data_IF_746352196189
#
_entry.id   IF_746352196189
#
_cell.length_a   1.000
_cell.length_b   1.000
_cell.length_c   1.000
_cell.angle_alpha   90.00
_cell.angle_beta   90.00
_cell.angle_gamma   90.00
#
_symmetry.space_group_name_H-M   'P 1'
#
loop_
_entity.id
_entity.type
_entity.pdbx_description
1 polymer ?
#
# COMPACT_ATOMS: atom_id res chain seq x y z
N UNK A 1 -12.57 7.31 -42.91
CA UNK A 1 -13.64 7.50 -42.71
C UNK A 1 -14.54 7.41 -43.85
N UNK A 2 -14.46 7.36 -45.16
CA UNK A 2 -14.77 7.07 -46.23
C UNK A 2 -15.05 5.55 -46.14
N UNK A 3 -14.49 4.14 -46.04
CA UNK A 3 -14.59 2.96 -45.98
C UNK A 3 -15.59 2.85 -44.76
N UNK A 4 -15.83 3.72 -43.82
CA UNK A 4 -16.60 2.86 -42.87
C UNK A 4 -17.98 3.63 -43.16
N UNK A 5 -18.01 4.49 -43.53
CA UNK A 5 -19.75 5.27 -43.97
C UNK A 5 -20.44 4.41 -45.61
N UNK A 6 -19.30 3.57 -46.17
CA UNK A 6 -19.36 3.29 -47.32
C UNK A 6 -19.50 1.47 -47.52
N UNK A 7 -19.73 0.74 -46.37
CA UNK A 7 -20.52 -0.59 -46.04
C UNK A 7 -22.34 -0.70 -46.41
N UNK A 8 -22.44 -1.17 -47.13
CA UNK A 8 -23.87 -1.19 -47.51
C UNK A 8 -24.64 -2.43 -45.86
N UNK A 9 -25.94 -2.03 -46.40
CA UNK A 9 -26.30 -2.45 -45.27
C UNK A 9 -26.46 -3.90 -45.04
N UNK A 10 -26.01 -4.63 -45.87
CA UNK A 10 -25.88 -6.43 -46.60
C UNK A 10 -24.53 -6.82 -45.88
N UNK A 11 -23.87 -6.22 -45.27
CA UNK A 11 -22.36 -7.00 -44.67
C UNK A 11 -22.59 -7.00 -43.04
N UNK A 12 -22.97 -8.32 -42.57
CA UNK A 12 -22.76 -8.53 -41.14
C UNK A 12 -21.30 -8.05 -40.27
N UNK A 13 -20.85 -7.28 -40.51
CA UNK A 13 -19.39 -7.14 -40.48
C UNK A 13 -19.82 -6.21 -39.14
N UNK A 14 -18.75 -6.38 -37.72
CA UNK A 14 -19.19 -5.73 -36.61
C UNK A 14 -17.39 -4.98 -36.67
N UNK A 15 -17.14 -4.02 -36.54
CA UNK A 15 -15.48 -3.36 -36.35
C UNK A 15 -15.14 -2.97 -35.22
N UNK A 16 -14.38 -3.61 -34.38
CA UNK A 16 -14.14 -3.37 -33.27
C UNK A 16 -12.54 -2.19 -33.13
N UNK A 17 -12.39 -1.05 -32.43
CA UNK A 17 -11.37 -0.54 -32.04
C UNK A 17 -10.70 -0.67 -30.93
N UNK A 18 -9.57 -0.74 -30.44
CA UNK A 18 -9.12 -0.43 -28.63
C UNK A 18 -8.38 1.03 -29.13
N UNK A 19 -8.00 1.62 -28.31
CA UNK A 19 -7.21 2.54 -27.40
C UNK A 19 -6.80 3.09 -26.22
N UNK A 20 -6.23 3.67 -25.66
CA UNK A 20 -5.51 3.94 -24.16
C UNK A 20 -5.98 5.42 -24.60
N UNK A 21 -6.51 5.95 -25.54
CA UNK A 21 -6.33 7.33 -25.22
C UNK A 21 -7.36 7.59 -26.13
N UNK A 22 -9.04 7.88 -25.66
CA UNK A 22 -10.15 8.37 -26.55
C UNK A 22 -10.18 9.67 -27.15
N UNK A 23 -9.41 10.80 -26.01
CA UNK A 23 -9.39 12.33 -26.27
C UNK A 23 -8.27 12.81 -27.49
N UNK A 24 -7.54 11.91 -28.27
CA UNK A 24 -7.08 12.09 -29.67
C UNK A 24 -7.53 11.19 -30.80
N UNK A 25 -8.62 10.74 -30.27
CA UNK A 25 -9.03 10.61 -31.83
C UNK A 25 -10.09 11.21 -32.43
N UNK A 26 -10.09 11.50 -33.48
CA UNK A 26 -11.04 12.31 -34.05
C UNK A 26 -12.63 12.67 -34.38
N UNK A 27 -13.06 13.28 -33.91
CA UNK A 27 -14.84 13.24 -33.38
C UNK A 27 -15.91 12.90 -34.40
N UNK A 28 -15.17 12.88 -35.33
CA UNK A 28 -16.24 12.29 -36.64
C UNK A 28 -15.91 10.96 -36.78
N UNK A 29 -14.76 9.89 -35.91
CA UNK A 29 -14.47 8.46 -36.12
C UNK A 29 -16.05 7.64 -34.76
N UNK A 30 -16.47 8.89 -34.15
CA UNK A 30 -16.99 8.68 -32.47
C UNK A 30 -18.48 9.00 -32.83
N UNK A 31 -19.25 9.17 -34.42
CA UNK A 31 -20.46 9.78 -34.74
C UNK A 31 -21.22 8.85 -34.89
N UNK A 32 -22.77 8.69 -34.78
CA UNK A 32 -23.10 7.05 -35.18
C UNK A 32 -22.91 6.68 -36.56
N UNK A 33 -23.30 5.27 -36.50
CA UNK A 33 -22.70 4.79 -37.71
C UNK A 33 -21.24 4.69 -38.12
N UNK A 34 -20.37 4.82 -36.96
CA UNK A 34 -18.94 4.40 -37.06
C UNK A 34 -18.61 3.54 -35.77
N UNK A 35 -17.94 4.27 -35.08
CA UNK A 35 -17.32 3.79 -33.48
C UNK A 35 -18.67 4.54 -32.60
N UNK A 36 -19.60 4.29 -32.66
CA UNK A 36 -20.76 4.73 -31.75
C UNK A 36 -21.00 4.53 -30.53
N UNK A 37 -20.61 3.12 -30.05
CA UNK A 37 -19.94 2.25 -28.48
C UNK A 37 -19.15 2.52 -28.12
N UNK A 38 -19.00 3.04 -26.88
CA UNK A 38 -18.13 2.98 -26.42
C UNK A 38 -18.02 2.33 -25.08
N UNK A 39 -17.03 0.92 -24.88
CA UNK A 39 -17.05 0.61 -23.91
C UNK A 39 -15.92 1.15 -22.82
N UNK A 40 -16.05 1.28 -21.62
CA UNK A 40 -14.59 1.60 -21.44
C UNK A 40 -14.50 0.13 -20.17
N UNK A 41 -13.01 -0.50 -20.44
CA UNK A 41 -12.69 -1.16 -19.41
C UNK A 41 -12.20 -0.92 -18.36
N UNK A 42 -12.30 -1.15 -17.54
CA UNK A 42 -11.93 -0.80 -16.01
C UNK A 42 -10.77 -1.76 -15.06
N UNK A 43 -10.00 -1.23 -14.33
CA UNK A 43 -8.97 -2.58 -13.53
C UNK A 43 -10.31 -3.31 -12.96
N UNK A 44 -9.64 -4.57 -13.38
CA UNK A 44 -10.57 -5.57 -12.46
C UNK A 44 -10.07 -5.49 -11.03
N UNK A 45 -11.28 -6.32 -10.29
CA UNK A 45 -11.65 -6.02 -8.74
C UNK A 45 -11.21 -7.69 -8.65
N UNK A 46 -10.91 -7.92 -7.29
CA UNK A 46 -10.25 -9.02 -6.45
C UNK A 46 -10.82 -10.53 -7.38
N UNK A 47 -11.58 -10.33 -7.73
CA UNK A 47 -12.80 -11.77 -8.44
C UNK A 47 -12.26 -11.68 -10.28
N UNK A 48 -11.74 -10.53 -10.45
CA UNK A 48 -11.03 -10.58 -11.86
C UNK A 48 -9.88 -10.81 -12.19
N UNK A 49 -8.95 -10.76 -11.02
CA UNK A 49 -7.88 -10.81 -11.16
C UNK A 49 -7.44 -12.13 -10.62
N UNK A 50 -8.31 -12.70 -9.92
CA UNK A 50 -7.69 -14.00 -9.52
C UNK A 50 -8.45 -14.92 -10.77
N UNK A 51 -9.18 -14.39 -11.60
CA UNK A 51 -9.93 -15.06 -12.90
C UNK A 51 -8.62 -15.51 -13.90
N UNK A 52 -8.03 -13.82 -13.91
CA UNK A 52 -6.77 -13.36 -15.08
C UNK A 52 -5.58 -14.46 -14.73
N UNK A 53 -5.15 -14.07 -13.14
CA UNK A 53 -4.23 -15.10 -12.62
C UNK A 53 -4.39 -16.68 -13.12
N UNK A 54 -5.68 -17.30 -12.73
CA UNK A 54 -6.04 -18.43 -13.26
C UNK A 54 -5.23 -18.56 -14.58
N UNK A 55 -6.02 -17.66 -15.69
CA UNK A 55 -5.68 -18.01 -16.89
C UNK A 55 -4.25 -17.50 -17.31
N UNK A 56 -3.70 -17.04 -16.81
CA UNK A 56 -2.15 -17.00 -16.95
C UNK A 56 -0.88 -18.10 -16.74
N UNK A 57 -1.57 -18.89 -15.61
CA UNK A 57 -1.18 -20.11 -14.76
C UNK A 57 -1.23 -21.26 -15.64
N UNK A 58 -2.21 -21.54 -16.35
CA UNK A 58 -2.46 -22.97 -17.06
C UNK A 58 -1.54 -23.54 -17.50
N UNK A 59 -0.47 -22.89 -18.29
CA UNK A 59 0.71 -23.57 -19.21
C UNK A 59 2.38 -23.75 -17.84
N UNK A 60 2.06 -22.83 -16.84
CA UNK A 60 2.89 -23.19 -16.01
C UNK A 60 3.04 -23.93 -14.35
N UNK A 61 4.02 -24.30 -14.24
CA UNK A 61 3.96 -25.44 -13.30
C UNK A 61 3.65 -24.26 -11.58
N UNK A 62 2.75 -24.38 -10.86
CA UNK A 62 2.57 -23.91 -9.61
C UNK A 62 2.35 -24.93 -8.80
N UNK A 63 3.30 -24.66 -7.41
CA UNK A 63 3.28 -25.66 -6.08
C UNK A 63 1.89 -24.85 -5.47
N UNK A 64 0.99 -26.68 -4.84
CA UNK A 64 -0.60 -26.58 -4.54
C UNK A 64 -0.18 -25.17 -3.06
N UNK A 65 0.54 -24.99 -2.42
CA UNK A 65 0.81 -23.84 -1.28
C UNK A 65 0.84 -22.38 -2.31
N UNK A 66 0.69 -22.38 -3.30
CA UNK A 66 0.47 -20.88 -3.89
C UNK A 66 -1.04 -20.59 -3.89
N UNK A 67 -1.68 -19.46 -3.28
CA UNK A 67 -3.04 -18.85 -3.43
C UNK A 67 -2.90 -18.31 -4.20
N UNK A 68 -3.72 -18.06 -5.65
CA UNK A 68 -3.95 -17.44 -6.37
C UNK A 68 -5.28 -15.69 -5.88
N UNK A 69 -5.77 -16.53 -4.96
CA UNK A 69 -6.43 -15.49 -4.19
C UNK A 69 -5.88 -14.61 -3.32
N UNK A 70 -4.89 -15.25 -2.73
CA UNK A 70 -4.41 -14.05 -1.71
C UNK A 70 -2.88 -13.01 -2.76
N UNK A 71 -2.68 -14.21 -3.90
CA UNK A 71 -2.04 -13.12 -4.59
C UNK A 71 -2.80 -11.47 -5.48
N UNK A 72 -4.64 -11.87 -5.45
CA UNK A 72 -4.99 -11.21 -6.02
C UNK A 72 -5.73 -10.17 -5.77
N UNK A 73 -5.61 -10.42 -4.16
CA UNK A 73 -6.25 -8.97 -2.72
C UNK A 73 -4.71 -8.32 -2.96
N UNK A 74 -3.36 -8.76 -2.91
CA UNK A 74 -2.51 -8.49 -2.95
C UNK A 74 -2.16 -6.98 -4.29
N UNK A 75 -2.36 -7.91 -5.21
CA UNK A 75 -2.43 -6.82 -6.27
C UNK A 75 -3.19 -5.98 -7.11
N UNK A 76 -4.05 -5.46 -6.25
CA UNK A 76 -4.55 -4.05 -5.75
C UNK A 76 -4.50 -2.93 -6.98
N UNK A 77 -5.24 -2.69 -7.85
CA UNK A 77 -4.72 -1.55 -8.97
C UNK A 77 -4.04 -2.07 -10.14
N UNK A 78 -3.41 -3.63 -10.01
CA UNK A 78 -3.19 -3.93 -11.20
C UNK A 78 -3.69 -3.84 -12.62
N UNK A 79 -3.33 -4.16 -13.68
CA UNK A 79 -4.11 -4.30 -15.01
C UNK A 79 -3.92 -5.94 -15.45
N UNK A 80 -4.94 -6.50 -16.18
CA UNK A 80 -4.05 -7.83 -16.45
C UNK A 80 -3.02 -8.12 -17.18
N UNK A 81 -2.48 -7.12 -17.95
CA UNK A 81 -0.83 -6.82 -18.20
C UNK A 81 -0.44 -7.36 -17.23
N UNK A 82 -0.63 -6.49 -16.21
CA UNK A 82 0.35 -6.00 -14.96
C UNK A 82 0.09 -7.96 -14.30
N UNK A 83 -0.98 -8.24 -14.24
CA UNK A 83 -0.56 -9.44 -13.85
C UNK A 83 0.03 -11.02 -14.73
N UNK A 84 -0.27 -10.59 -16.06
CA UNK A 84 0.32 -11.71 -16.72
C UNK A 84 1.99 -11.24 -16.52
N UNK A 85 2.50 -10.23 -16.28
CA UNK A 85 3.71 -10.14 -16.43
C UNK A 85 4.37 -10.63 -14.82
N UNK A 86 3.73 -10.44 -14.42
CA UNK A 86 4.33 -11.12 -12.65
C UNK A 86 3.73 -12.72 -13.09
N UNK A 87 3.21 -13.34 -13.27
CA UNK A 87 3.35 -14.56 -13.89
C UNK A 87 4.68 -15.24 -14.50
N UNK A 88 4.97 -14.36 -15.80
CA UNK A 88 5.91 -14.87 -16.42
C UNK A 88 7.05 -14.52 -15.53
N UNK A 89 7.33 -12.97 -14.89
CA UNK A 89 8.42 -13.31 -14.02
C UNK A 89 8.48 -14.44 -13.01
N UNK A 90 7.73 -14.74 -12.52
CA UNK A 90 7.39 -16.03 -11.38
C UNK A 90 8.22 -17.36 -12.15
N UNK A 91 7.54 -17.23 -13.36
CA UNK A 91 7.87 -18.41 -14.46
C UNK A 91 9.63 -18.81 -14.49
N UNK A 92 10.35 -17.19 -15.15
CA UNK A 92 11.38 -16.89 -15.55
C UNK A 92 12.43 -17.23 -13.98
N UNK A 93 11.83 -16.79 -13.29
CA UNK A 93 12.71 -16.54 -11.45
C UNK A 93 12.75 -18.41 -11.31
N UNK A 94 11.78 -18.91 -11.17
CA UNK A 94 11.64 -20.89 -10.72
C UNK A 94 12.75 -21.14 -11.76
N UNK A 95 12.95 -21.15 -13.33
CA UNK A 95 13.78 -21.76 -13.86
C UNK A 95 15.15 -20.91 -13.54
N UNK A 96 15.52 -19.91 -13.40
CA UNK A 96 16.59 -19.50 -12.95
C UNK A 96 17.16 -20.31 -11.91
N UNK A 97 16.59 -20.56 -10.46
CA UNK A 97 16.69 -21.25 -9.38
C UNK A 97 16.62 -22.41 -9.43
N UNK A 98 17.10 -23.35 -10.59
CA UNK A 98 16.90 -24.15 -10.74
C UNK A 98 15.83 -25.22 -9.92
N UNK A 99 14.76 -24.82 -9.66
CA UNK A 99 13.46 -25.42 -9.10
C UNK A 99 12.57 -25.81 -10.08
N UNK A 100 13.34 -26.92 -11.12
CA UNK A 100 12.39 -27.27 -12.10
C UNK A 100 11.40 -26.82 -12.73
N UNK A 101 11.57 -25.16 -12.97
CA UNK A 101 10.26 -24.38 -12.99
C UNK A 101 9.21 -24.72 -12.38
N UNK A 102 9.15 -24.85 -11.06
CA UNK A 102 7.87 -24.80 -10.51
C UNK A 102 7.94 -23.34 -9.39
N UNK A 103 7.05 -22.87 -9.23
CA UNK A 103 6.66 -21.56 -8.86
C UNK A 103 6.18 -22.06 -7.35
N UNK A 104 6.47 -21.57 -6.41
CA UNK A 104 6.69 -21.49 -5.17
C UNK A 104 6.18 -20.54 -4.65
N UNK A 105 5.81 -19.84 -3.40
CA UNK A 105 5.12 -18.95 -2.76
C UNK A 105 6.29 -18.21 -2.85
N UNK A 106 7.46 -18.52 -2.18
CA UNK A 106 8.58 -17.34 -2.00
C UNK A 106 8.81 -16.96 -3.12
N UNK A 107 8.85 -17.47 -4.64
CA UNK A 107 8.99 -17.00 -5.61
C UNK A 107 7.77 -15.81 -6.17
N UNK A 108 6.63 -16.23 -5.62
CA UNK A 108 5.73 -15.12 -5.78
C UNK A 108 5.69 -13.64 -5.21
N UNK A 109 5.91 -14.11 -4.16
CA UNK A 109 6.56 -13.03 -3.40
C UNK A 109 7.74 -12.72 -3.38
N UNK A 110 8.84 -12.74 -3.95
CA UNK A 110 9.75 -12.42 -4.49
C UNK A 110 10.12 -10.93 -5.44
N UNK A 111 9.13 -11.93 -6.70
CA UNK A 111 8.89 -11.21 -8.19
C UNK A 111 7.51 -9.98 -7.58
N UNK A 112 6.84 -10.04 -7.15
CA UNK A 112 5.54 -9.09 -6.48
C UNK A 112 6.73 -8.05 -5.73
N UNK A 113 7.52 -8.40 -5.27
CA UNK A 113 7.82 -7.02 -4.28
C UNK A 113 9.39 -6.64 -5.01
N UNK A 114 9.57 -7.06 -6.24
CA UNK A 114 10.65 -6.68 -7.42
C UNK A 114 9.63 -5.97 -8.17
N UNK A 115 8.29 -6.25 -8.37
CA UNK A 115 7.50 -5.76 -9.17
C UNK A 115 7.37 -4.25 -8.85
N UNK A 116 6.66 -4.12 -7.53
CA UNK A 116 6.27 -2.99 -6.91
C UNK A 116 7.51 -1.99 -6.51
N UNK A 117 8.12 -2.91 -5.86
CA UNK A 117 9.24 -1.89 -4.80
C UNK A 117 11.06 -1.68 -5.97
N UNK A 118 10.60 -2.77 -6.84
CA UNK A 118 12.31 -2.92 -7.02
C UNK A 118 13.10 -3.94 -7.04
N UNK A 119 13.73 -4.30 -7.71
CA UNK A 119 14.84 -5.04 -7.21
C UNK A 119 15.91 -4.89 -6.13
N UNK A 120 16.28 -5.87 -5.71
CA UNK A 120 17.51 -6.34 -4.39
C UNK A 120 18.17 -5.35 -4.76
N UNK A 121 18.90 -4.50 -3.68
CA UNK A 121 19.98 -3.80 -3.81
C UNK A 121 21.32 -4.61 -3.33
N UNK A 122 22.61 -4.64 -4.18
CA UNK A 122 23.34 -5.20 -3.86
C UNK A 122 24.55 -4.35 -2.88
N UNK A 123 23.96 -3.49 -2.20
CA UNK A 123 24.88 -2.27 -1.95
C UNK A 123 25.02 -2.90 -0.31
N UNK A 124 26.60 -3.31 0.10
CA UNK A 124 26.87 -3.36 1.40
C UNK A 124 26.20 -2.01 2.41
N UNK A 125 25.08 -2.25 3.40
CA UNK A 125 24.55 -0.90 4.09
C UNK A 125 25.37 -0.98 5.66
N UNK A 126 26.20 0.17 5.94
CA UNK A 126 26.62 0.22 7.07
C UNK A 126 25.51 -0.04 8.30
N UNK A 127 25.98 -0.96 9.57
CA UNK A 127 25.06 -0.99 10.46
C UNK A 127 24.50 0.09 11.17
N UNK A 128 24.88 1.47 10.34
CA UNK A 128 24.38 2.77 11.40
C UNK A 128 22.92 3.10 10.62
N UNK A 129 23.48 2.82 9.22
CA UNK A 129 22.17 2.80 8.04
C UNK A 129 20.84 1.86 8.31
N UNK A 130 21.43 0.86 8.50
CA UNK A 130 20.41 -0.44 9.07
C UNK A 130 19.45 -0.33 9.91
N UNK A 131 20.46 0.68 11.04
CA UNK A 131 19.79 1.01 12.46
C UNK A 131 18.68 2.05 11.86
N UNK A 132 19.05 3.14 11.18
CA UNK A 132 18.09 4.16 10.85
C UNK A 132 17.20 4.15 10.15
N UNK A 133 17.32 3.19 8.92
CA UNK A 133 16.13 2.45 7.99
C UNK A 133 15.31 1.70 8.73
N UNK A 134 15.74 0.96 10.05
CA UNK A 134 14.55 0.29 11.16
C UNK A 134 14.11 1.13 11.94
N UNK A 135 14.49 2.06 12.29
CA UNK A 135 13.40 3.23 13.01
C UNK A 135 12.84 3.91 11.68
N UNK A 136 13.09 4.43 10.71
CA UNK A 136 12.03 4.40 9.87
C UNK A 136 10.78 3.56 9.69
N UNK A 137 11.20 2.34 9.57
CA UNK A 137 10.01 1.28 9.07
C UNK A 137 9.19 0.85 9.84
N UNK A 138 9.93 0.78 11.11
CA UNK A 138 9.32 0.49 12.60
C UNK A 138 8.22 2.09 12.92
N UNK A 139 8.63 3.28 12.48
CA UNK A 139 7.91 4.11 12.47
C UNK A 139 6.76 3.99 11.86
N UNK A 140 6.34 3.46 10.39
CA UNK A 140 5.63 3.46 9.58
C UNK A 140 4.68 2.43 9.99
N UNK A 141 5.54 1.40 10.38
CA UNK A 141 4.37 0.03 11.27
C UNK A 141 3.94 0.29 12.04
N UNK A 142 4.30 0.97 13.30
CA UNK A 142 3.70 1.31 14.49
C UNK A 142 2.52 1.78 14.46
N UNK A 143 2.86 3.16 13.34
CA UNK A 143 1.53 3.53 13.57
C UNK A 143 0.42 3.64 12.14
N UNK A 144 0.97 2.42 11.38
CA UNK A 144 -0.09 1.71 10.93
C UNK A 144 -0.96 0.95 11.40
N UNK A 145 -0.48 0.00 12.50
CA UNK A 145 -1.22 -0.74 13.09
C UNK A 145 -1.81 0.02 14.02
N UNK A 146 -1.57 1.62 14.70
CA UNK A 146 -2.50 1.99 15.29
C UNK A 146 -3.73 3.17 14.64
N UNK A 147 -3.30 2.73 13.37
CA UNK A 147 -4.67 3.68 12.45
C UNK A 147 -5.97 2.92 12.03
N UNK A 148 -7.16 2.80 12.88
CA UNK A 148 -7.93 1.98 12.75
C UNK A 148 -8.70 1.99 11.00
N UNK A 149 -8.69 2.78 11.05
CA UNK A 149 -9.54 3.06 9.56
C UNK A 149 -8.33 3.12 8.28
N UNK A 150 -7.32 2.63 8.39
CA UNK A 150 -5.98 2.56 7.67
C UNK A 150 -5.64 0.85 7.10
N UNK A 151 -5.06 0.51 6.04
CA UNK A 151 -4.97 -1.11 6.01
C UNK A 151 -3.53 -1.58 6.27
N UNK A 152 -4.20 -3.01 6.33
CA UNK A 152 -2.99 -3.72 7.67
C UNK A 152 -1.96 -4.16 7.11
N UNK A 153 -1.11 -4.06 8.06
CA UNK A 153 0.80 -3.93 8.26
C UNK A 153 0.82 -5.18 7.51
N UNK A 154 1.50 -5.90 6.86
CA UNK A 154 1.41 -7.38 6.25
C UNK A 154 3.01 -7.72 6.26
N UNK A 155 3.80 -6.53 6.29
CA UNK A 155 5.10 -7.27 6.36
C UNK A 155 5.96 -5.47 6.23
N UNK A 156 6.82 -6.05 7.47
CA UNK A 156 8.25 -4.73 7.35
C UNK A 156 9.46 -4.76 6.57
N UNK A 157 10.30 -4.18 5.80
CA UNK A 157 11.50 -4.66 5.37
C UNK A 157 12.27 -3.96 5.34
N UNK A 158 13.48 -4.22 5.65
CA UNK A 158 15.05 -3.15 5.89
C UNK A 158 15.75 -3.54 4.72
N UNK A 159 15.87 -4.69 3.94
CA UNK A 159 16.25 -4.67 2.65
C UNK A 159 16.23 -3.71 1.58
N UNK A 160 17.21 -3.05 1.02
CA UNK A 160 17.67 -1.95 0.21
C UNK A 160 16.56 -2.63 -1.50
N UNK A 161 15.52 -2.35 -1.73
CA UNK A 161 15.00 -2.64 -3.55
C UNK A 161 14.99 -0.73 -3.97
N UNK A 162 15.47 -1.12 -5.09
CA UNK A 162 15.53 0.22 -5.92
C UNK A 162 16.10 1.21 -5.00
N UNK A 163 15.38 2.52 -5.49
CA UNK A 163 15.98 3.23 -4.34
C UNK A 163 15.43 3.84 -2.78
N UNK A 164 14.28 3.09 -3.02
CA UNK A 164 14.24 2.40 -1.06
C UNK A 164 15.07 2.01 -0.57
N UNK A 165 15.44 2.31 1.04
CA UNK A 165 16.18 1.86 1.92
C UNK A 165 15.56 0.71 2.61
N UNK A 166 14.16 0.38 2.86
CA UNK A 166 13.79 -0.40 3.47
C UNK A 166 11.99 -0.13 3.17
N UNK A 167 11.13 -0.78 2.92
CA UNK A 167 9.30 -1.00 2.87
C UNK A 167 8.80 -1.50 4.04
N UNK A 168 8.07 -0.89 4.32
CA UNK A 168 6.49 -1.30 5.00
C UNK A 168 5.23 -1.51 3.83
N UNK A 169 5.04 -2.72 4.10
CA UNK A 169 4.03 -3.47 3.20
C UNK A 169 2.58 -3.34 3.48
N UNK A 170 1.98 -2.35 3.34
CA UNK A 170 0.10 -2.42 3.73
C UNK A 170 -0.82 -3.26 2.78
N UNK A 171 -1.51 -3.71 3.18
CA UNK A 171 -2.41 -4.62 2.83
C UNK A 171 -3.64 -4.18 2.61
N UNK A 172 -4.37 -3.18 1.69
CA UNK A 172 -5.72 -2.99 1.36
C UNK A 172 -6.75 -3.81 1.92
N UNK A 173 -7.03 -3.36 2.98
CA UNK A 173 -8.57 -4.04 4.01
C UNK A 173 -10.02 -4.30 2.73
N UNK A 174 -9.92 -3.64 1.94
CA UNK A 174 -11.03 -3.43 0.92
C UNK A 174 -10.86 -2.99 -0.25
N UNK A 175 -11.85 -4.00 -1.56
CA UNK A 175 -11.95 -3.90 -3.04
C UNK A 175 -12.09 -2.08 -3.54
N UNK A 176 -13.23 -1.42 -2.38
CA UNK A 176 -13.69 -0.33 -2.88
C UNK A 176 -12.07 0.62 -3.02
N UNK A 177 -11.66 0.78 -4.34
CA UNK A 177 -10.77 1.63 -4.90
C UNK A 177 -11.95 2.75 -5.63
N UNK A 178 -11.37 4.09 -4.68
CA UNK A 178 -11.71 5.31 -5.35
C UNK A 178 -12.62 5.90 -4.05
N UNK A 179 -13.34 5.31 -3.30
CA UNK A 179 -14.34 5.61 -2.12
C UNK A 179 -13.26 5.88 -0.31
N UNK A 180 -13.07 6.80 -0.71
CA UNK A 180 -11.88 6.62 0.41
C UNK A 180 -12.92 7.56 1.51
N UNK A 181 -12.38 7.54 3.19
CA UNK A 181 -13.48 8.68 3.98
C UNK A 181 -11.95 9.28 4.39
N UNK A 182 -12.62 10.68 5.13
CA UNK A 182 -11.63 11.38 5.54
C UNK A 182 -10.83 10.58 6.63
N UNK A 183 -10.93 10.40 7.40
CA UNK A 183 -10.32 9.43 8.31
C UNK A 183 -8.99 8.56 8.09
N UNK A 184 -9.77 7.84 6.78
CA UNK A 184 -8.56 6.97 5.88
C UNK A 184 -7.88 8.02 5.32
N UNK A 185 -8.08 8.70 5.09
CA UNK A 185 -7.00 9.68 4.03
C UNK A 185 -6.03 10.17 5.28
N UNK A 186 -6.51 10.82 6.58
CA UNK A 186 -5.73 11.23 7.39
C UNK A 186 -4.92 10.33 7.82
N UNK A 187 -5.54 9.18 8.32
CA UNK A 187 -4.49 7.68 8.49
C UNK A 187 -3.67 7.54 7.57
N UNK A 188 -3.42 7.57 6.13
CA UNK A 188 -2.84 7.49 4.95
C UNK A 188 -1.46 8.21 5.23
N UNK A 189 -1.97 9.76 5.82
CA UNK A 189 -0.88 11.01 6.34
C UNK A 189 -0.29 10.72 6.81
N UNK A 190 -0.85 10.08 8.28
CA UNK A 190 -0.03 10.04 9.72
C UNK A 190 0.82 9.04 9.65
N UNK A 191 0.58 7.77 9.14
CA UNK A 191 1.39 6.42 8.49
C UNK A 191 2.45 7.04 7.50
N UNK A 192 2.14 7.85 6.26
CA UNK A 192 3.61 8.20 6.13
C UNK A 192 4.37 9.03 6.72
N UNK A 193 3.64 9.85 7.67
CA UNK A 193 5.01 10.55 8.33
C UNK A 193 5.29 10.01 9.50
N UNK A 194 5.20 8.75 9.90
CA UNK A 194 5.96 8.12 10.64
C UNK A 194 7.54 7.93 10.98
N UNK A 195 7.79 7.19 9.59
CA UNK A 195 9.29 7.06 9.45
C UNK A 195 9.85 8.10 9.99
N UNK A 196 9.54 9.38 9.70
CA UNK A 196 10.37 10.34 9.59
C UNK A 196 9.94 11.07 11.21
N UNK A 197 9.32 11.17 11.60
CA UNK A 197 8.65 11.21 12.89
C UNK A 197 9.60 10.08 13.89
N UNK A 198 9.76 8.59 13.62
CA UNK A 198 10.17 8.05 14.27
C UNK A 198 12.18 8.26 14.38
N UNK A 199 12.61 8.87 12.97
CA UNK A 199 13.87 9.43 12.90
C UNK A 199 13.99 10.58 13.76
N UNK A 200 13.34 11.83 14.27
CA UNK A 200 13.18 12.67 14.23
C UNK A 200 13.46 12.26 16.38
N UNK A 201 12.47 11.74 16.57
CA UNK A 201 12.34 11.54 17.91
C UNK A 201 13.34 10.43 18.53
N UNK A 202 14.34 10.04 17.50
CA UNK A 202 15.41 8.70 18.32
C UNK A 202 16.43 9.45 18.13
N UNK A 203 16.88 10.05 17.35
CA UNK A 203 18.25 11.07 16.44
C UNK A 203 18.15 12.38 17.14
N UNK A 204 16.99 13.10 16.72
CA UNK A 204 16.82 14.45 17.17
C UNK A 204 16.43 15.60 15.67
N UNK A 205 15.67 16.28 15.99
CA UNK A 205 15.71 17.26 14.49
C UNK A 205 16.50 17.54 13.58
N UNK A 206 17.80 17.78 14.02
CA UNK A 206 19.30 18.39 13.35
C UNK A 206 19.63 17.02 12.46
N UNK A 207 19.34 15.59 12.68
CA UNK A 207 20.01 14.57 12.53
C UNK A 207 18.81 13.66 11.94
N UNK A 208 17.89 14.32 11.28
CA UNK A 208 16.83 13.90 10.52
C UNK A 208 17.17 13.21 8.87
N UNK A 209 17.11 11.93 8.06
CA UNK A 209 17.50 11.98 6.88
C UNK A 209 16.78 12.79 5.57
N UNK A 210 17.02 12.42 4.57
CA UNK A 210 16.42 12.55 3.25
C UNK A 210 15.11 11.33 2.75
N UNK A 211 15.19 10.58 3.54
CA UNK A 211 14.63 9.53 3.71
C UNK A 211 13.38 9.65 3.34
N UNK A 212 12.66 10.13 4.16
CA UNK A 212 11.28 10.51 3.78
C UNK A 212 10.90 10.92 2.81
N UNK A 213 11.34 11.98 2.13
CA UNK A 213 11.10 12.76 0.97
C UNK A 213 9.72 12.40 0.04
N UNK A 214 9.78 10.95 -0.45
CA UNK A 214 8.86 10.33 -0.99
C UNK A 214 7.58 10.56 -0.38
N UNK A 215 7.55 10.24 1.20
CA UNK A 215 6.66 10.12 2.25
C UNK A 215 5.71 11.95 2.17
N UNK A 216 6.82 12.55 2.39
CA UNK A 216 6.61 14.22 2.23
C UNK A 216 5.58 14.42 0.99
N UNK A 217 6.05 14.30 -0.16
CA UNK A 217 5.15 14.13 -1.22
C UNK A 217 3.74 13.37 -1.25
N UNK A 218 3.63 12.47 -0.96
CA UNK A 218 2.33 11.71 -0.75
C UNK A 218 1.59 12.32 0.12
N UNK A 219 1.85 12.80 1.26
CA UNK A 219 1.44 13.37 2.11
C UNK A 219 0.93 14.55 2.08
N UNK A 220 1.67 15.83 1.05
CA UNK A 220 1.41 17.15 0.61
C UNK A 220 -0.24 16.58 -0.85
N UNK A 221 0.11 15.44 -1.33
CA UNK A 221 -0.68 15.36 -2.28
C UNK A 221 -1.92 14.66 -1.78
N UNK A 222 -1.84 14.02 -0.92
CA UNK A 222 -3.02 13.40 0.03
C UNK A 222 -3.97 15.15 0.34
N UNK A 223 -3.15 15.74 1.26
CA UNK A 223 -3.54 16.39 1.98
C UNK A 223 -4.13 17.52 0.92
N UNK A 224 -3.45 18.45 -0.23
CA UNK A 224 -4.30 18.40 -1.21
C UNK A 224 -5.46 18.25 -1.94
N UNK A 225 -5.60 17.38 -2.09
CA UNK A 225 -6.92 16.36 -2.62
C UNK A 225 -8.12 16.48 -1.90
N UNK A 226 -7.65 16.38 -0.49
CA UNK A 226 -8.50 16.50 0.77
C UNK A 226 -9.39 17.92 0.53
N UNK A 227 -8.40 19.48 0.40
CA UNK A 227 -8.75 20.69 0.48
C UNK A 227 -9.31 20.76 -0.69
N UNK A 228 -9.11 20.20 -2.12
CA UNK A 228 -9.17 21.06 -3.86
C UNK A 228 -9.89 20.04 -4.07
N UNK A 229 -10.28 18.84 -4.19
CA UNK A 229 -10.91 17.67 -5.14
C UNK A 229 -11.80 17.43 -4.45
N UNK A 230 -11.84 17.08 -2.97
CA UNK A 230 -13.08 15.73 -2.27
C UNK A 230 -13.63 17.02 -1.71
N UNK A 231 -13.56 17.80 -1.37
CA UNK A 231 -14.49 18.83 -0.36
C UNK A 231 -14.50 18.90 1.02
N UNK A 232 -13.40 18.15 1.60
CA UNK A 232 -13.17 18.16 3.03
C UNK A 232 -12.42 18.53 4.17
N UNK A 233 -12.49 19.93 3.07
CA UNK A 233 -11.85 21.44 4.08
C UNK A 233 -13.13 22.22 4.26
N UNK A 234 -13.06 22.40 5.84
CA UNK A 234 -13.81 23.22 6.68
C UNK A 234 -13.68 24.86 6.19
N UNK A 235 -12.71 25.41 6.08
CA UNK A 235 -12.43 26.82 5.86
C UNK A 235 -12.64 26.79 4.21
N UNK A 236 -12.33 25.99 3.42
CA UNK A 236 -12.98 26.05 1.83
C UNK A 236 -14.35 25.69 1.53
N UNK A 237 -14.74 25.00 1.99
CA UNK A 237 -15.97 24.14 1.86
C UNK A 237 -16.03 23.02 0.62
N UNK A 238 -17.40 22.54 0.62
CA UNK A 238 -17.34 21.74 0.07
C UNK A 238 -17.66 22.06 -1.61
N UNK A 239 -16.21 22.20 -2.24
CA UNK A 239 -16.17 22.40 -4.00
C UNK A 239 -14.82 22.06 -4.03
N UNK A 240 -15.18 21.76 -5.16
CA UNK A 240 -13.84 21.04 -6.57
C UNK A 240 -13.48 22.35 -7.05
N UNK A 241 -12.20 22.86 -6.59
CA UNK A 241 -11.49 23.94 -7.32
C UNK A 241 -10.26 23.44 -8.42
N UNK A 242 -10.33 24.21 -9.05
CA UNK A 242 -9.88 24.32 -10.31
C UNK A 242 -8.51 25.31 -9.75
N UNK A 243 -7.15 24.73 -10.04
CA UNK A 243 -6.36 25.08 -9.71
C UNK A 243 -6.06 26.23 -10.36
N UNK A 244 -6.44 26.39 -11.77
CA UNK A 244 -6.04 27.56 -12.74
C UNK A 244 -7.00 28.66 -12.61
N UNK A 245 -8.43 28.68 -11.99
CA UNK A 245 -9.08 29.59 -11.52
C UNK A 245 -9.33 30.46 -10.37
N UNK A 246 -8.12 30.09 -9.49
CA UNK A 246 -8.67 30.79 -8.09
C UNK A 246 -7.60 32.16 -7.91
N UNK A 247 -8.25 32.77 -6.70
CA UNK A 247 -7.69 33.99 -6.14
C UNK A 247 -6.23 33.76 -5.88
N UNK A 248 -5.28 34.41 -5.22
CA UNK A 248 -4.24 34.46 -4.61
C UNK A 248 -4.73 34.42 -3.01
N UNK A 249 -5.99 34.88 -2.68
CA UNK A 249 -6.29 34.59 -1.19
C UNK A 249 -6.85 33.34 -1.11
N UNK A 250 -7.51 33.24 -1.79
CA UNK A 250 -8.05 31.43 -2.12
C UNK A 250 -6.68 30.41 -2.14
N UNK A 251 -5.87 30.60 -2.63
CA UNK A 251 -4.39 29.97 -3.12
C UNK A 251 -3.64 30.05 -1.22
N UNK A 252 -3.77 30.89 -0.91
CA UNK A 252 -3.15 31.38 0.16
C UNK A 252 -3.87 30.57 1.72
N UNK A 253 -5.20 30.80 1.27
CA UNK A 253 -6.08 29.94 2.09
C UNK A 253 -6.17 27.95 2.12
N UNK A 254 -5.58 27.58 0.63
CA UNK A 254 -5.60 26.22 0.37
C UNK A 254 -3.94 25.93 1.08
N UNK A 255 -2.88 26.52 0.59
CA UNK A 255 -1.67 26.36 1.29
C UNK A 255 -1.83 26.29 3.06
N UNK A 256 -2.14 26.77 3.37
CA UNK A 256 -2.18 27.53 5.08
C UNK A 256 -3.23 25.76 5.41
N UNK A 257 -4.28 25.71 4.87
CA UNK A 257 -5.22 23.98 5.43
C UNK A 257 -4.28 23.28 5.24
N UNK A 258 -3.81 22.88 4.26
CA UNK A 258 -2.74 21.58 3.65
C UNK A 258 -1.62 21.51 4.94
N UNK A 259 -0.78 23.00 5.25
CA UNK A 259 0.26 22.68 5.92
C UNK A 259 -0.22 22.71 7.58
N UNK A 260 -1.75 22.99 7.78
CA UNK A 260 -2.42 23.05 9.26
C UNK A 260 -2.63 21.42 9.57
N UNK A 261 -3.68 20.91 8.23
CA UNK A 261 -3.65 19.41 8.21
C UNK A 261 -2.21 18.48 8.35
N UNK A 262 -1.10 18.42 7.63
CA UNK A 262 0.00 17.95 7.64
C UNK A 262 0.87 17.79 9.48
N UNK A 263 0.68 19.46 9.90
CA UNK A 263 1.31 19.52 11.23
C UNK A 263 0.68 18.53 12.35
N UNK A 264 -0.91 19.02 11.99
CA UNK A 264 -1.34 18.37 13.45
C UNK A 264 -1.30 16.82 13.16
N UNK A 265 -1.35 16.13 12.01
CA UNK A 265 -1.32 14.81 12.00
C UNK A 265 0.27 14.37 12.43
N UNK A 266 1.12 15.35 12.25
CA UNK A 266 2.92 15.29 12.76
C UNK A 266 2.72 15.19 13.94
N UNK A 267 2.00 16.16 14.76
CA UNK A 267 2.06 15.93 15.75
C UNK A 267 1.25 14.89 16.63
N UNK A 268 0.38 14.58 16.37
CA UNK A 268 -0.22 13.37 16.86
C UNK A 268 0.57 12.06 16.84
N UNK A 269 1.07 11.65 15.62
CA UNK A 269 2.34 10.56 15.03
C UNK A 269 2.85 10.47 15.83
N UNK A 270 4.23 12.05 16.33
CA UNK A 270 4.94 12.29 17.66
C UNK A 270 4.08 11.51 19.01
N UNK A 271 3.48 12.40 19.10
CA UNK A 271 2.79 11.94 20.76
C UNK A 271 2.53 10.38 20.82
N UNK A 272 2.13 9.60 19.54
CA UNK A 272 1.34 8.45 19.24
C UNK A 272 3.06 7.32 19.46
N UNK A 273 4.50 7.87 18.48
CA UNK A 273 5.57 7.47 18.90
C UNK A 273 6.58 7.49 19.89
N UNK A 274 6.10 8.50 20.88
CA UNK A 274 6.67 8.63 22.12
C UNK A 274 6.25 7.81 23.24
N UNK A 275 4.67 7.80 23.35
CA UNK A 275 3.61 6.69 23.69
C UNK A 275 4.59 5.16 23.76
N UNK A 276 4.84 4.76 22.27
CA UNK A 276 5.34 3.44 22.22
C UNK A 276 6.32 3.04 22.07
N UNK A 277 7.51 4.53 22.48
CA UNK A 277 8.73 4.13 22.42
C UNK A 277 9.45 2.87 22.52
N UNK A 278 9.37 2.03 23.74
CA UNK A 278 10.03 0.85 23.84
C UNK A 278 9.37 -0.11 23.03
N UNK A 279 8.16 0.20 22.91
CA UNK A 279 8.05 -0.98 20.92
C UNK A 279 8.68 -0.74 19.81
N UNK A 280 9.35 0.72 19.89
CA UNK A 280 9.74 1.05 18.49
C UNK A 280 10.99 0.73 18.63
N UNK A 281 11.76 0.76 20.04
CA UNK A 281 13.44 0.39 20.37
C UNK A 281 13.06 -1.07 19.53
N UNK A 282 11.88 -2.26 20.11
CA UNK A 282 12.26 -3.75 19.97
C UNK A 282 11.90 -4.38 18.68
N UNK A 283 11.17 -3.24 17.85
CA UNK A 283 10.69 -3.56 16.54
C UNK A 283 11.95 -3.47 16.01
N UNK A 284 12.52 -2.06 16.26
CA UNK A 284 13.89 -1.91 15.78
C UNK A 284 15.30 -3.06 15.43
N UNK A 285 15.24 -3.12 16.99
CA UNK A 285 16.07 -4.35 16.92
C UNK A 285 15.59 -6.10 16.44
N UNK A 286 14.54 -6.31 16.42
CA UNK A 286 14.26 -7.20 15.73
C UNK A 286 14.41 -7.38 14.05
N UNK A 287 14.25 -5.67 13.51
CA UNK A 287 14.28 -5.54 11.96
C UNK A 287 15.53 -5.62 11.73
N UNK A 288 16.67 -5.19 12.29
CA UNK A 288 18.11 -4.94 12.20
C UNK A 288 18.77 -6.75 12.50
N UNK A 289 18.38 -7.50 13.07
CA UNK A 289 18.42 -9.01 13.25
C UNK A 289 17.74 -9.42 11.82
N UNK A 290 16.61 -9.75 12.15
CA UNK A 290 15.46 -10.57 11.03
C UNK A 290 15.58 -10.11 9.48
N UNK A 291 16.12 -8.50 9.47
CA UNK A 291 15.87 -8.02 8.11
C UNK A 291 14.43 -7.79 7.64
N UNK A 292 13.28 -8.91 7.62
CA UNK A 292 12.23 -8.87 7.65
C UNK A 292 11.32 -9.48 8.82
N UNK A 293 10.39 -8.88 8.88
CA UNK A 293 9.43 -9.13 9.89
C UNK A 293 7.47 -9.13 9.65
N UNK A 294 6.94 -10.26 9.58
CA UNK A 294 5.76 -10.53 9.41
C UNK A 294 4.79 -9.19 9.88
N UNK A 295 3.72 -8.95 9.48
CA UNK A 295 3.10 -7.98 10.40
C UNK A 295 2.17 -8.16 11.41
N UNK A 296 2.43 -9.65 11.79
CA UNK A 296 1.29 -10.19 12.66
C UNK A 296 2.41 -9.86 13.99
N UNK A 297 3.62 -10.11 13.95
CA UNK A 297 4.16 -9.88 15.24
C UNK A 297 3.96 -8.14 15.76
N UNK A 298 4.30 -7.64 14.75
CA UNK A 298 3.85 -6.33 15.12
C UNK A 298 2.55 -5.64 15.85
N UNK A 299 1.77 -6.68 14.98
CA UNK A 299 0.52 -6.23 16.14
C UNK A 299 0.42 -7.31 17.83
N UNK A 300 1.18 -8.49 17.86
CA UNK A 300 1.04 -9.28 18.74
C UNK A 300 2.17 -7.84 19.97
N UNK A 301 2.81 -7.34 19.22
CA UNK A 301 4.06 -6.65 20.02
C UNK A 301 2.84 -5.09 20.83
N UNK A 302 2.07 -5.01 19.70
CA UNK A 302 1.22 -3.51 20.30
C UNK A 302 0.25 -4.03 21.48
N UNK A 303 -0.79 -5.09 20.97
CA UNK A 303 -1.71 -5.45 21.95
C UNK A 303 -1.22 -6.57 23.67
N UNK A 304 0.01 -6.59 23.10
CA UNK A 304 1.12 -6.97 24.58
C UNK A 304 1.07 -5.65 25.58
N UNK A 305 0.88 -4.61 24.79
CA UNK A 305 0.79 -3.41 26.06
C UNK A 305 -0.51 -3.06 26.44
N UNK A 306 -0.73 -3.10 27.79
CA UNK A 306 -1.92 -2.24 28.95
C UNK A 306 -2.37 -1.03 28.59
N UNK A 307 -2.50 -0.69 26.71
CA UNK A 307 -3.09 0.05 26.50
C UNK A 307 -4.52 -0.43 25.32
N UNK A 308 -4.74 -1.82 25.50
CA UNK A 308 -5.56 -2.69 25.24
C UNK A 308 -6.93 -1.73 25.06
N UNK A 309 -7.71 -1.00 26.12
CA UNK A 309 -8.74 -0.08 26.27
C UNK A 309 -8.78 0.73 24.77
N UNK A 310 -7.64 1.02 24.50
CA UNK A 310 -7.68 2.07 23.05
C UNK A 310 -7.42 1.58 21.61
N UNK A 311 -7.47 0.31 21.51
CA UNK A 311 -7.41 -0.30 20.37
C UNK A 311 -8.57 -1.26 19.87
N UNK A 312 -9.63 -0.21 19.66
CA UNK A 312 -10.98 -0.47 18.20
C UNK A 312 -10.23 -1.75 17.17
N UNK A 313 -10.60 -3.49 17.72
CA UNK A 313 -10.59 -3.84 16.84
C UNK A 313 -11.00 -3.29 15.08
N UNK A 314 -10.41 -3.35 14.07
CA UNK A 314 -10.60 -3.46 12.72
C UNK A 314 -11.42 -4.28 12.31
N UNK A 315 -11.12 -5.56 12.56
CA UNK A 315 -11.90 -6.50 12.20
C UNK A 315 -11.56 -7.76 13.02
N UNK A 316 -11.71 -8.96 12.43
CA UNK A 316 -11.91 -10.27 13.18
C UNK A 316 -10.13 -10.53 13.12
N UNK A 317 -9.03 -9.54 12.26
CA UNK A 317 -7.75 -9.85 12.76
C UNK A 317 -7.14 -9.51 14.13
N UNK A 318 -7.58 -8.17 14.22
CA UNK A 318 -7.11 -7.92 15.57
C UNK A 318 -7.75 -8.79 16.71
N UNK A 319 -8.97 -8.72 16.58
CA UNK A 319 -10.03 -9.71 17.69
C UNK A 319 -9.31 -10.53 18.03
N UNK A 320 -8.57 -11.46 16.70
CA UNK A 320 -8.04 -12.62 16.31
C UNK A 320 -7.06 -13.08 17.71
N UNK A 321 -5.91 -11.93 17.55
CA UNK A 321 -4.63 -11.78 17.79
C UNK A 321 -5.03 -11.52 19.32
N UNK A 322 -5.75 -10.51 19.77
CA UNK A 322 -6.28 -9.79 21.29
C UNK A 322 -6.93 -11.17 21.81
N UNK A 323 -7.63 -12.49 21.22
CA UNK A 323 -8.39 -13.62 22.02
C UNK A 323 -7.16 -14.55 21.86
N UNK A 324 -6.26 -14.74 21.25
CA UNK A 324 -4.82 -15.57 21.15
C UNK A 324 -3.91 -15.05 22.61
N UNK A 325 -3.54 -13.68 22.55
CA UNK A 325 -3.12 -13.27 23.86
C UNK A 325 -3.66 -13.63 25.06
N UNK A 326 -5.59 -13.07 25.15
CA UNK A 326 -5.57 -13.51 26.21
C UNK A 326 -5.83 -15.32 26.83
N UNK A 327 -5.97 -15.50 25.73
CA UNK A 327 -5.67 -17.41 26.19
C UNK A 327 -4.51 -17.75 26.23
N UNK A 328 -3.27 -16.99 26.02
CA UNK A 328 -1.92 -17.23 26.58
C UNK A 328 -1.66 -16.67 27.64
N UNK A 329 -2.19 -15.76 28.34
CA UNK A 329 -2.08 -15.44 29.68
C UNK A 329 -2.93 -16.04 30.89
N UNK A 330 -4.10 -16.59 30.41
CA UNK A 330 -4.15 -17.70 31.18
C UNK A 330 -3.73 -18.93 31.19
N UNK A 331 -2.62 -19.22 30.65
CA UNK A 331 -2.03 -20.27 31.21
C UNK A 331 -0.63 -19.83 31.81
N UNK A 332 -0.49 -17.93 32.35
CA UNK A 332 0.79 -18.06 32.83
C UNK A 332 0.83 -18.13 34.51
N UNK A 333 -0.89 -17.91 34.79
CA UNK A 333 -1.02 -18.00 36.27
C UNK A 333 -0.48 -19.46 36.63
N UNK A 334 -0.26 -20.42 36.20
CA UNK A 334 0.41 -21.71 36.46
C UNK A 334 1.64 -21.68 36.69
N UNK A 335 2.51 -21.02 37.92
CA UNK A 335 3.45 -21.36 38.42
C UNK A 335 3.45 -22.70 39.54
N UNK A 336 2.86 -23.70 39.41
CA UNK A 336 3.27 -24.52 39.90
C UNK A 336 2.93 -25.95 39.13
N UNK A 337 3.66 -26.46 38.03
CA UNK A 337 4.85 -27.50 37.69
C UNK A 337 5.88 -28.02 38.45
N UNK A 338 5.84 -28.32 39.45
CA UNK A 338 7.16 -28.79 40.00
C UNK A 338 7.37 -30.31 39.26
N UNK A 339 8.65 -30.26 38.11
CA UNK A 339 9.19 -31.20 37.53
C UNK A 339 9.72 -32.46 38.75
N UNK A 340 9.73 -33.46 38.28
CA UNK A 340 10.17 -34.43 39.43
C UNK A 340 11.66 -35.02 39.31
#
# INVERSE_FOLDING_TARGET
>A
LTEMDGFENETEIVVIGATNRIDILDDALLRPGRFDRKIQVSLPDVHGREAILKVHTKDKLLSPDVSLRDLAKQTTGFSGADLANVMNECAIRAVRDGKSGMITPDIVEDVYQRIVVGAKGNRAVSEARKARVAYHEAGHAIIGVLMQEYDEVRKVSILPRGDAGGVTYFQPSTDDIGMYTKDYLLSQIKVALGGHAAEEIVYGREHVTTGASSDFQQTFNIAREMVTTYGMSETIGKMNINPDLISPVTANHIDVEIHDIVENCYTEVKELLNTYRVKLEHLKEILVEEEIVDGSLVYEMIASCDLRDRLKPKDSTIQAYMDAYDSFEQYRDVDDIILP
#
